data_IF_324483078827
#
_entry.id   IF_324483078827
#
_cell.length_a   1.000
_cell.length_b   1.000
_cell.length_c   1.000
_cell.angle_alpha   90.00
_cell.angle_beta   90.00
_cell.angle_gamma   90.00
#
_symmetry.space_group_name_H-M   'P 1'
#
loop_
_entity.id
_entity.type
_entity.pdbx_description
1 polymer ?
#
# COMPACT_ATOMS: atom_id res chain seq x y z
N UNK A 1 6.88 -22.24 -35.04
CA UNK A 1 5.60 -22.51 -35.12
C UNK A 1 4.50 -21.96 -34.23
N UNK A 2 3.43 -21.01 -34.97
CA UNK A 2 2.68 -20.49 -34.52
C UNK A 2 1.40 -21.23 -34.02
N UNK A 3 0.95 -20.92 -32.84
CA UNK A 3 -0.51 -21.58 -32.80
C UNK A 3 -1.33 -20.44 -31.97
N UNK A 4 -1.87 -19.56 -32.90
CA UNK A 4 -3.09 -18.59 -32.64
C UNK A 4 -4.30 -19.52 -32.30
N UNK A 5 -5.18 -19.11 -31.15
CA UNK A 5 -5.96 -19.95 -30.65
C UNK A 5 -6.85 -18.32 -30.88
N UNK A 6 -8.13 -18.37 -31.83
CA UNK A 6 -9.37 -17.67 -31.44
C UNK A 6 -10.07 -18.29 -30.55
N UNK A 7 -10.44 -17.30 -29.87
CA UNK A 7 -11.46 -16.93 -28.93
C UNK A 7 -12.74 -15.91 -29.19
N UNK A 8 -13.99 -16.94 -29.83
CA UNK A 8 -15.18 -16.30 -30.34
C UNK A 8 -16.05 -15.89 -28.87
N UNK A 9 -15.86 -13.85 -29.06
CA UNK A 9 -16.71 -13.91 -27.77
C UNK A 9 -18.02 -13.36 -28.44
N UNK A 10 -19.48 -13.73 -27.95
CA UNK A 10 -20.65 -13.67 -28.16
C UNK A 10 -21.37 -12.55 -27.29
N UNK A 11 -21.81 -11.43 -28.26
CA UNK A 11 -22.03 -10.00 -27.80
C UNK A 11 -24.15 -10.79 -27.20
N UNK A 12 -24.09 -10.62 -26.38
CA UNK A 12 -25.43 -10.36 -25.75
C UNK A 12 -25.55 -8.64 -25.36
N UNK A 13 -26.15 -8.17 -26.14
CA UNK A 13 -26.49 -6.92 -25.90
C UNK A 13 -28.01 -7.15 -25.10
N UNK A 14 -27.94 -5.96 -23.84
CA UNK A 14 -29.35 -5.88 -23.14
C UNK A 14 -29.21 -4.61 -23.06
N UNK A 15 -30.72 -3.92 -24.00
CA UNK A 15 -31.42 -2.93 -24.32
C UNK A 15 -31.67 -2.28 -23.75
N UNK A 16 -31.79 -0.77 -23.38
CA UNK A 16 -33.01 0.29 -22.89
C UNK A 16 -33.93 0.12 -23.40
N UNK A 17 -35.04 0.13 -22.98
CA UNK A 17 -36.45 0.63 -22.74
C UNK A 17 -36.95 1.27 -21.80
N UNK A 18 -37.29 2.81 -22.33
CA UNK A 18 -38.03 3.47 -21.49
C UNK A 18 -39.70 3.45 -21.37
N UNK A 19 -39.93 3.80 -20.35
CA UNK A 19 -41.66 4.07 -19.95
C UNK A 19 -42.12 4.05 -19.31
N UNK A 20 -42.44 5.84 -18.98
CA UNK A 20 -43.18 6.49 -17.88
C UNK A 20 -44.53 6.55 -17.56
N UNK A 21 -46.10 6.67 -17.39
CA UNK A 21 -45.96 7.55 -15.97
C UNK A 21 -46.87 7.26 -14.82
N UNK A 22 -46.88 7.80 -13.48
CA UNK A 22 -48.03 7.97 -12.93
C UNK A 22 -47.98 9.05 -11.68
N UNK A 23 -49.28 10.45 -12.01
CA UNK A 23 -49.18 11.78 -11.67
C UNK A 23 -50.21 11.12 -10.16
N UNK A 24 -50.23 12.21 -9.33
CA UNK A 24 -51.10 12.90 -8.25
C UNK A 24 -50.66 12.58 -6.99
N UNK A 25 -50.77 13.18 -5.60
CA UNK A 25 -51.05 14.62 -5.72
C UNK A 25 -50.41 15.34 -4.00
N UNK A 26 -49.98 16.52 -4.26
CA UNK A 26 -49.82 17.18 -3.23
C UNK A 26 -51.30 18.13 -2.80
N UNK A 27 -51.76 18.42 -1.72
CA UNK A 27 -51.43 20.35 -1.11
C UNK A 27 -51.20 20.05 0.49
N UNK A 28 -50.75 20.88 1.18
CA UNK A 28 -50.68 22.27 1.50
C UNK A 28 -50.01 22.71 2.17
N UNK A 29 -48.79 23.86 1.74
CA UNK A 29 -49.38 25.35 1.87
C UNK A 29 -49.38 26.11 3.84
N UNK A 30 -48.78 27.26 3.96
CA UNK A 30 -48.60 28.55 5.05
C UNK A 30 -47.62 28.07 5.75
N UNK A 31 -46.28 29.31 6.47
CA UNK A 31 -46.79 30.47 5.86
C UNK A 31 -45.69 31.45 6.56
N UNK A 32 -44.77 32.10 6.80
CA UNK A 32 -44.33 33.26 7.15
C UNK A 32 -43.63 33.68 8.45
N UNK A 33 -42.74 34.61 8.75
CA UNK A 33 -42.60 35.56 8.57
C UNK A 33 -40.96 36.09 9.25
N UNK A 34 -40.14 37.38 8.59
CA UNK A 34 -38.92 37.63 9.28
C UNK A 34 -39.23 38.86 10.06
N UNK A 35 -38.60 39.71 10.99
CA UNK A 35 -37.87 41.16 10.65
C UNK A 35 -36.60 41.45 10.64
N UNK A 36 -35.77 41.75 10.09
CA UNK A 36 -34.98 43.14 9.94
C UNK A 36 -34.20 43.14 10.65
N UNK A 37 -32.66 43.45 10.94
CA UNK A 37 -31.92 44.11 10.25
C UNK A 37 -30.34 44.06 11.14
N UNK A 38 -29.22 44.87 11.16
CA UNK A 38 -28.70 45.76 9.63
C UNK A 38 -27.66 44.95 9.28
N UNK A 39 -26.70 45.86 7.51
CA UNK A 39 -26.19 45.39 7.03
C UNK A 39 -24.54 45.77 7.61
N UNK A 40 -23.77 44.54 7.08
CA UNK A 40 -22.31 44.71 6.90
C UNK A 40 -21.90 44.75 5.63
N UNK A 41 -21.50 45.21 4.73
CA UNK A 41 -20.82 44.81 3.28
C UNK A 41 -19.47 44.71 3.01
N UNK A 42 -18.96 42.96 3.44
CA UNK A 42 -18.12 42.59 3.59
C UNK A 42 -17.84 41.33 2.37
N UNK A 43 -17.17 41.50 1.05
CA UNK A 43 -17.02 40.58 0.21
C UNK A 43 -16.59 39.23 0.87
N UNK A 44 -16.97 38.27 0.55
CA UNK A 44 -16.94 36.75 0.79
C UNK A 44 -16.70 35.93 -0.04
N UNK A 45 -15.26 36.32 -0.82
CA UNK A 45 -14.56 35.42 -1.82
C UNK A 45 -13.59 35.22 -0.92
N UNK A 46 -13.30 33.69 -1.46
CA UNK A 46 -11.95 33.07 -1.13
C UNK A 46 -11.37 32.96 0.88
N UNK A 47 -12.02 31.45 1.78
CA UNK A 47 -12.00 30.87 2.34
C UNK A 47 -12.22 29.48 2.88
N UNK A 48 -11.95 28.85 1.41
CA UNK A 48 -11.58 27.67 1.05
C UNK A 48 -10.12 27.10 1.79
N UNK A 49 -10.16 27.05 3.11
CA UNK A 49 -9.07 26.55 4.02
C UNK A 49 -7.88 25.77 3.80
N UNK A 50 -6.82 26.74 2.80
CA UNK A 50 -5.97 26.10 3.07
C UNK A 50 -5.39 25.27 4.03
N UNK A 51 -5.19 23.59 3.83
CA UNK A 51 -4.77 22.61 5.03
C UNK A 51 -3.72 23.47 4.87
N UNK A 52 -3.22 23.98 6.67
CA UNK A 52 -2.01 24.17 7.14
C UNK A 52 -0.79 23.58 7.42
N UNK A 53 -0.04 22.68 6.53
CA UNK A 53 0.85 21.81 6.24
C UNK A 53 1.97 22.79 7.87
N UNK A 54 1.54 21.95 9.00
CA UNK A 54 2.44 22.48 10.40
C UNK A 54 3.71 22.10 10.14
N UNK A 55 4.64 22.78 9.90
CA UNK A 55 6.18 23.37 10.19
C UNK A 55 6.88 23.72 10.90
N UNK A 56 5.93 23.18 12.16
CA UNK A 56 6.95 23.42 13.80
C UNK A 56 6.25 22.66 14.82
N UNK A 57 6.78 21.19 14.78
CA UNK A 57 6.51 20.22 15.82
C UNK A 57 7.98 19.87 16.19
N UNK A 58 8.17 20.81 17.44
CA UNK A 58 9.63 20.47 18.01
C UNK A 58 10.08 18.48 18.45
N UNK A 59 10.85 18.06 17.91
CA UNK A 59 11.38 17.33 17.40
C UNK A 59 12.57 16.41 18.00
N UNK A 60 12.33 15.72 19.10
CA UNK A 60 13.50 14.84 19.96
C UNK A 60 13.63 13.29 19.46
N UNK A 61 14.43 13.75 18.08
CA UNK A 61 14.99 11.95 18.07
C UNK A 61 16.55 12.16 17.95
N UNK A 62 17.38 11.06 18.75
CA UNK A 62 19.16 11.62 18.68
C UNK A 62 19.52 10.95 17.63
N UNK A 63 20.37 11.34 17.16
CA UNK A 63 21.88 11.59 16.24
C UNK A 63 21.38 11.32 14.61
N UNK A 64 21.37 12.01 13.46
CA UNK A 64 21.89 11.60 12.17
C UNK A 64 21.27 10.58 11.74
N UNK A 65 20.56 9.82 11.76
CA UNK A 65 20.36 8.94 10.81
C UNK A 65 20.28 9.44 9.69
N UNK A 66 21.59 8.89 8.83
CA UNK A 66 21.97 9.18 7.39
C UNK A 66 21.22 7.55 7.07
N UNK A 67 21.15 7.64 5.50
CA UNK A 67 21.10 6.29 5.01
C UNK A 67 22.14 5.44 5.02
N UNK A 68 21.73 4.01 5.56
CA UNK A 68 23.10 3.58 5.24
C UNK A 68 23.72 3.60 3.99
N UNK A 69 23.35 3.37 2.77
CA UNK A 69 23.83 3.13 1.77
C UNK A 69 24.44 4.71 1.73
N UNK A 70 24.91 6.02 2.38
CA UNK A 70 25.52 7.16 2.44
C UNK A 70 25.24 7.59 3.39
N UNK A 71 26.03 6.18 4.58
CA UNK A 71 26.73 6.62 6.12
C UNK A 71 27.08 8.11 6.37
N UNK A 72 28.23 8.33 5.23
CA UNK A 72 29.20 9.96 5.87
C UNK A 72 28.03 11.31 5.50
N UNK A 73 26.40 10.81 4.92
CA UNK A 73 25.78 11.49 3.93
C UNK A 73 26.61 12.59 3.01
N UNK A 74 27.20 12.21 2.09
CA UNK A 74 27.97 12.14 0.93
C UNK A 74 26.69 13.21 0.49
N UNK A 75 25.62 13.11 0.08
CA UNK A 75 24.83 13.43 -0.80
C UNK A 75 23.96 14.48 -0.30
N UNK A 76 23.68 14.76 1.09
CA UNK A 76 23.46 15.42 1.84
C UNK A 76 21.74 15.90 2.32
N UNK A 77 21.75 14.20 2.31
CA UNK A 77 20.36 13.37 2.75
C UNK A 77 19.77 14.28 3.72
N UNK A 78 18.49 14.89 3.87
CA UNK A 78 17.73 15.52 5.16
C UNK A 78 16.53 14.45 5.12
N UNK A 79 15.98 14.36 6.70
CA UNK A 79 15.24 12.84 6.89
C UNK A 79 14.03 13.67 6.76
N UNK A 80 12.83 12.93 6.10
CA UNK A 80 11.42 13.17 6.46
C UNK A 80 10.64 12.34 7.64
N UNK A 81 11.00 13.32 8.87
CA UNK A 81 10.07 12.41 9.78
C UNK A 81 8.23 12.29 9.85
N UNK A 82 7.65 12.76 9.07
CA UNK A 82 6.65 12.60 8.62
C UNK A 82 6.34 11.38 7.80
N UNK A 83 7.06 10.77 7.34
CA UNK A 83 7.32 9.50 6.48
C UNK A 83 8.59 8.28 7.22
N UNK A 84 9.01 8.92 8.56
CA UNK A 84 9.68 7.97 9.36
C UNK A 84 9.23 7.70 10.38
N UNK A 85 9.80 6.41 10.62
CA UNK A 85 9.07 6.00 12.53
C UNK A 85 10.57 5.13 13.13
N UNK A 86 10.34 4.99 14.23
CA UNK A 86 11.66 4.07 14.73
C UNK A 86 10.78 2.98 15.69
N UNK A 87 9.27 3.21 15.73
CA UNK A 87 8.92 2.32 16.53
C UNK A 87 8.78 2.41 17.86
N UNK A 88 9.69 3.15 18.86
CA UNK A 88 10.03 2.93 19.93
C UNK A 88 8.71 3.50 21.08
N UNK A 89 7.79 4.02 20.55
CA UNK A 89 6.39 4.06 21.36
C UNK A 89 6.00 2.85 22.08
N UNK A 90 4.71 3.06 22.90
CA UNK A 90 3.88 1.72 23.26
C UNK A 90 2.81 1.47 22.05
N UNK A 91 2.14 2.35 20.98
CA UNK A 91 1.42 2.34 20.14
C UNK A 91 1.90 2.99 19.07
N UNK A 92 1.42 2.44 17.84
CA UNK A 92 1.60 3.38 16.08
C UNK A 92 1.23 4.39 16.21
N UNK A 93 2.16 5.05 15.72
CA UNK A 93 1.55 7.14 15.62
C UNK A 93 1.11 7.24 14.12
N UNK A 94 -0.71 7.20 15.03
CA UNK A 94 -1.95 7.20 14.02
C UNK A 94 -1.56 8.74 13.14
N UNK A 95 -0.65 9.96 13.44
CA UNK A 95 -0.62 10.79 12.88
C UNK A 95 0.33 10.38 11.67
N UNK A 96 0.99 9.49 11.44
CA UNK A 96 2.08 9.43 9.99
C UNK A 96 1.34 8.21 9.42
N UNK A 97 1.11 7.17 10.30
CA UNK A 97 -0.02 5.79 9.34
C UNK A 97 -1.12 5.78 9.96
N UNK A 98 -1.84 5.39 8.24
CA UNK A 98 -2.93 4.43 8.25
C UNK A 98 -2.21 3.20 9.05
N UNK A 99 -3.93 2.18 9.30
CA UNK A 99 -3.46 0.85 9.96
C UNK A 99 -4.54 0.38 8.26
N UNK A 100 -3.88 -0.29 7.62
CA UNK A 100 -4.65 -0.89 6.58
C UNK A 100 -6.10 -2.50 7.20
N UNK A 101 -7.11 -1.91 6.56
CA UNK A 101 -8.31 -2.40 7.07
C UNK A 101 -9.38 -1.85 8.13
N UNK A 102 -8.62 -0.64 8.61
CA UNK A 102 -9.16 0.68 9.61
C UNK A 102 -10.69 1.07 8.71
N UNK A 103 -11.50 1.03 9.50
CA UNK A 103 -12.66 1.38 9.01
C UNK A 103 -13.22 2.87 8.91
N UNK A 104 -11.96 3.82 9.67
CA UNK A 104 -12.07 5.18 9.28
C UNK A 104 -10.92 5.73 8.17
N UNK A 105 -10.30 4.44 7.86
CA UNK A 105 -9.25 4.70 6.07
C UNK A 105 -10.84 5.21 5.16
N UNK A 106 -11.57 4.54 4.75
CA UNK A 106 -12.80 5.00 4.49
C UNK A 106 -13.44 5.77 4.55
N UNK A 107 -13.81 6.88 5.44
CA UNK A 107 -13.82 7.96 6.08
C UNK A 107 -13.05 9.36 6.11
N UNK A 108 -11.67 8.93 6.86
CA UNK A 108 -10.18 9.88 6.94
C UNK A 108 -10.48 10.32 4.85
N UNK A 109 -10.33 9.12 3.88
CA UNK A 109 -10.05 9.41 2.69
C UNK A 109 -11.49 9.99 1.53
N UNK A 110 -11.48 11.56 1.22
CA UNK A 110 -12.70 12.02 1.16
C UNK A 110 -13.55 11.46 0.30
N UNK A 111 -14.89 10.77 0.38
CA UNK A 111 -15.88 10.36 -0.25
C UNK A 111 -16.44 10.73 -1.56
N UNK A 112 -15.62 9.88 -2.46
CA UNK A 112 -16.52 10.35 -3.55
C UNK A 112 -15.19 10.37 -4.85
N UNK A 113 -14.18 9.80 -4.83
CA UNK A 113 -13.20 9.49 -5.30
C UNK A 113 -13.16 7.74 -6.05
N UNK A 114 -13.86 7.37 -6.40
CA UNK A 114 -13.69 6.28 -6.68
C UNK A 114 -12.82 5.58 -8.20
N UNK A 115 -12.30 6.95 -8.75
CA UNK A 115 -11.03 6.63 -9.49
C UNK A 115 -9.72 7.48 -9.34
N UNK A 116 -10.41 8.26 -7.92
CA UNK A 116 -9.17 9.32 -7.99
C UNK A 116 -8.44 9.50 -5.94
N UNK A 117 -8.26 8.14 -5.49
CA UNK A 117 -7.81 8.53 -4.22
C UNK A 117 -6.78 9.12 -3.85
N UNK A 118 -6.53 9.69 -2.98
CA UNK A 118 -5.37 10.51 -2.36
C UNK A 118 -4.10 9.97 -3.09
N UNK A 119 -4.05 8.42 -3.93
CA UNK A 119 -2.81 7.92 -4.27
C UNK A 119 -2.19 6.74 -3.28
N UNK A 120 -3.21 6.70 -2.29
CA UNK A 120 -2.80 5.69 -0.85
C UNK A 120 -2.82 4.33 -1.13
N UNK A 121 -3.80 3.99 -2.10
CA UNK A 121 -4.31 2.81 -2.24
C UNK A 121 -5.35 2.28 -0.49
N UNK A 122 -5.00 2.96 0.43
CA UNK A 122 -5.03 2.95 2.07
C UNK A 122 -6.84 2.27 2.00
N UNK A 123 -7.94 2.01 1.22
CA UNK A 123 -9.23 1.56 1.06
C UNK A 123 -8.99 0.16 0.30
N UNK A 124 -7.70 -0.09 -0.48
CA UNK A 124 -7.83 -1.32 -0.63
C UNK A 124 -7.86 -3.15 1.06
N UNK A 125 -8.48 -3.65 0.12
CA UNK A 125 -8.74 -4.92 1.29
C UNK A 125 -7.57 -5.70 1.07
N UNK A 126 -6.23 -5.82 0.26
CA UNK A 126 -5.25 -6.53 0.73
C UNK A 126 -5.66 -7.55 -0.56
N UNK A 127 -5.10 -8.58 -0.72
CA UNK A 127 -5.47 -10.11 -1.90
C UNK A 127 -5.65 -11.12 -1.31
N UNK A 128 -6.61 -11.37 -2.22
CA UNK A 128 -7.20 -12.87 -1.93
C UNK A 128 -6.37 -13.98 -1.75
N UNK A 129 -6.26 -14.76 -0.27
CA UNK A 129 -7.21 -15.10 0.33
C UNK A 129 -7.31 -14.35 1.66
N UNK A 130 -5.93 -13.63 1.89
CA UNK A 130 -6.00 -12.86 2.91
C UNK A 130 -6.56 -11.61 2.81
N UNK A 131 -6.93 -10.90 4.45
CA UNK A 131 -7.81 -9.59 4.19
C UNK A 131 -7.23 -9.04 5.02
N UNK A 132 -7.01 -7.64 5.23
CA UNK A 132 -6.25 -7.08 6.00
C UNK A 132 -7.33 -6.27 7.14
N UNK A 133 -6.67 -7.05 8.25
CA UNK A 133 -7.26 -6.98 9.78
C UNK A 133 -6.47 -5.60 10.71
N UNK A 134 -7.43 -4.45 11.22
CA UNK A 134 -6.85 -3.53 12.05
C UNK A 134 -6.17 -3.64 13.13
N UNK A 135 -6.32 -4.82 13.90
CA UNK A 135 -5.77 -5.33 14.69
C UNK A 135 -4.65 -6.62 14.87
N UNK A 136 -4.26 -6.57 13.34
CA UNK A 136 -3.10 -6.98 13.17
C UNK A 136 -1.94 -6.59 13.29
N UNK A 137 -1.27 -6.21 14.28
CA UNK A 137 -0.10 -5.73 14.60
C UNK A 137 -0.39 -5.08 15.89
N UNK A 138 0.83 -4.73 16.33
CA UNK A 138 1.66 -4.79 17.85
C UNK A 138 2.73 -3.69 17.93
N UNK A 139 2.96 -2.85 18.62
CA UNK A 139 5.00 -2.82 18.96
C UNK A 139 5.22 -3.32 20.30
N UNK A 140 6.51 -3.89 20.71
CA UNK A 140 7.04 -4.82 21.31
C UNK A 140 8.76 -4.26 21.01
N UNK A 141 9.48 -4.27 22.38
CA UNK A 141 10.42 -4.12 21.89
C UNK A 141 11.18 -3.00 20.94
N UNK A 142 11.00 -2.41 20.92
CA UNK A 142 10.81 -0.73 20.08
C UNK A 142 11.02 -1.19 18.04
N UNK A 143 9.81 -1.93 17.85
CA UNK A 143 9.68 -2.66 16.62
C UNK A 143 8.11 -2.78 16.38
N UNK A 144 7.63 -2.32 15.53
CA UNK A 144 6.61 -2.89 14.87
C UNK A 144 6.35 -4.35 14.33
N UNK A 145 5.29 -4.90 14.68
CA UNK A 145 5.05 -6.37 14.30
C UNK A 145 3.78 -6.06 13.47
N UNK A 146 3.80 -6.63 12.15
CA UNK A 146 2.55 -6.75 11.32
C UNK A 146 2.22 -8.21 11.03
N UNK A 147 1.10 -8.78 11.68
CA UNK A 147 1.03 -9.95 11.75
C UNK A 147 -0.32 -11.01 10.80
N UNK A 148 0.17 -11.71 10.65
CA UNK A 148 0.04 -13.09 9.85
C UNK A 148 -0.85 -14.17 10.60
N UNK A 149 -2.72 -14.10 10.60
CA UNK A 149 -3.23 -14.74 11.21
C UNK A 149 -3.63 -15.85 10.10
N UNK A 150 -4.37 -17.23 10.91
CA UNK A 150 -4.80 -18.23 10.80
C UNK A 150 -6.52 -17.77 11.60
N UNK A 151 -7.34 -17.35 10.80
CA UNK A 151 -8.55 -16.58 11.25
C UNK A 151 -10.01 -16.78 10.50
N UNK A 152 -10.22 -18.26 10.45
CA UNK A 152 -11.29 -18.75 9.73
C UNK A 152 -12.61 -18.19 10.20
N UNK A 153 -12.55 -17.96 11.51
CA UNK A 153 -13.82 -17.90 12.12
C UNK A 153 -14.21 -16.04 12.14
N UNK A 154 -12.88 -15.21 11.40
CA UNK A 154 -13.22 -13.89 11.44
C UNK A 154 -14.24 -13.48 11.38
N UNK A 155 -14.87 -12.62 12.07
CA UNK A 155 -15.91 -11.56 11.76
C UNK A 155 -15.90 -10.92 10.30
N UNK A 156 -14.83 -10.48 9.62
CA UNK A 156 -14.24 -10.36 8.41
C UNK A 156 -14.98 -11.12 7.38
N UNK A 157 -15.24 -12.49 7.58
CA UNK A 157 -15.37 -13.10 6.45
C UNK A 157 -17.21 -13.99 6.28
N UNK A 158 -17.93 -13.39 5.57
CA UNK A 158 -17.23 -12.99 3.66
C UNK A 158 -17.09 -11.84 3.85
N UNK A 159 -16.07 -11.36 3.31
CA UNK A 159 -16.01 -10.08 2.95
C UNK A 159 -17.36 -9.79 1.54
N UNK A 160 -18.22 -8.89 2.04
CA UNK A 160 -18.78 -8.02 1.37
C UNK A 160 -18.70 -6.69 0.75
N UNK A 161 -19.58 -6.32 -0.01
CA UNK A 161 -19.04 -4.98 -0.69
C UNK A 161 -20.77 -4.33 -0.07
N UNK A 162 -20.71 -3.59 -0.64
CA UNK A 162 -21.94 -2.10 -0.30
C UNK A 162 -23.78 -2.81 -0.18
N UNK A 163 -23.54 -3.95 -1.56
CA UNK A 163 -24.98 -4.26 -1.66
C UNK A 163 -25.06 -5.67 -1.01
N UNK A 164 -24.07 -5.93 -0.27
CA UNK A 164 -24.03 -7.36 0.74
C UNK A 164 -24.19 -8.83 -0.28
N UNK A 165 -23.07 -8.84 -1.10
CA UNK A 165 -22.34 -9.72 -1.70
C UNK A 165 -21.31 -10.05 -1.67
N UNK A 166 -21.02 -11.18 -1.79
CA UNK A 166 -19.66 -11.82 -1.67
C UNK A 166 -18.59 -11.12 -2.84
N UNK A 167 -17.77 -10.71 -2.11
CA UNK A 167 -16.25 -10.21 -2.97
C UNK A 167 -15.64 -11.22 -3.38
N UNK A 168 -15.07 -11.19 -4.37
CA UNK A 168 -14.09 -12.03 -5.12
C UNK A 168 -13.31 -11.12 -5.92
N UNK A 169 -12.18 -11.86 -5.38
CA UNK A 169 -10.17 -10.84 -6.08
C UNK A 169 -10.61 -11.92 -7.59
N UNK A 170 -10.38 -10.88 -8.46
CA UNK A 170 -10.54 -10.93 -10.25
C UNK A 170 -9.59 -11.28 -10.46
N UNK A 171 -8.02 -11.41 -9.63
CA UNK A 171 -7.02 -11.92 -10.06
C UNK A 171 -6.88 -13.49 -9.61
N UNK A 172 -7.25 -13.52 -8.80
CA UNK A 172 -6.91 -15.42 -8.39
C UNK A 172 -9.02 -15.73 -8.85
N UNK A 173 -10.12 -15.24 -8.55
CA UNK A 173 -10.97 -15.88 -9.04
C UNK A 173 -11.28 -16.85 -7.73
N UNK A 174 -10.47 -16.05 -6.52
CA UNK A 174 -11.15 -16.67 -5.49
C UNK A 174 -11.50 -15.59 -3.94
N UNK A 175 -11.86 -16.34 -2.89
CA UNK A 175 -12.74 -15.43 -1.70
C UNK A 175 -11.52 -15.29 -0.95
N UNK A 176 -12.06 -14.14 -0.12
CA UNK A 176 -11.09 -13.62 1.04
C UNK A 176 -11.28 -14.84 1.79
N UNK A 177 -10.94 -15.56 2.62
CA UNK A 177 -11.12 -16.48 3.80
C UNK A 177 -9.43 -17.13 4.47
N UNK A 178 -10.05 -17.16 5.42
CA UNK A 178 -9.06 -17.87 6.46
C UNK A 178 -7.89 -17.38 7.20
N UNK A 179 -7.45 -15.94 6.09
CA UNK A 179 -6.46 -15.34 6.33
C UNK A 179 -6.15 -13.62 6.90
N UNK A 180 -5.92 -13.33 7.96
CA UNK A 180 -5.83 -11.79 8.09
C UNK A 180 -4.46 -11.85 8.44
N UNK A 181 -4.04 -10.44 7.59
CA UNK A 181 -2.63 -9.64 7.93
C UNK A 181 -2.94 -8.43 8.25
N UNK A 182 -1.85 -7.79 8.45
CA UNK A 182 -1.33 -6.26 8.70
C UNK A 182 -0.96 -5.77 8.14
N UNK A 183 -1.31 -4.61 7.85
CA UNK A 183 -0.57 -3.32 7.16
C UNK A 183 -0.51 -1.96 7.66
N UNK A 184 0.73 -1.10 7.48
CA UNK A 184 0.57 0.16 7.16
C UNK A 184 0.71 0.91 6.21
N UNK A 185 0.18 2.44 6.08
CA UNK A 185 0.52 3.02 5.05
C UNK A 185 0.71 4.55 5.47
N UNK A 186 1.64 5.21 4.50
CA UNK A 186 1.99 6.37 4.80
C UNK A 186 1.20 7.68 4.96
N UNK A 187 0.38 8.25 5.50
CA UNK A 187 -0.37 9.66 5.53
C UNK A 187 0.28 10.60 4.43
N UNK A 188 1.25 10.56 4.80
CA UNK A 188 2.01 11.77 3.73
C UNK A 188 2.22 11.29 2.81
N UNK A 189 2.98 11.81 1.80
CA UNK A 189 4.19 11.19 0.49
C UNK A 189 4.89 11.76 0.20
N UNK A 190 5.79 11.30 -1.28
CA UNK A 190 7.22 12.00 -1.34
C UNK A 190 7.10 11.60 -2.94
N UNK A 191 7.71 12.48 -3.60
CA UNK A 191 8.40 12.53 -5.46
C UNK A 191 9.43 12.30 -5.09
N UNK A 192 10.38 11.54 -5.48
CA UNK A 192 11.75 11.49 -5.02
C UNK A 192 12.37 11.04 -3.75
N UNK A 193 13.72 11.03 -3.55
CA UNK A 193 14.36 10.86 -2.69
C UNK A 193 14.89 9.56 -2.10
N UNK A 194 15.05 9.33 -0.62
CA UNK A 194 15.41 7.64 -0.50
C UNK A 194 14.55 6.74 0.38
N UNK A 195 14.26 5.91 0.51
CA UNK A 195 13.25 5.09 1.66
C UNK A 195 13.60 4.19 2.07
N UNK A 196 14.60 3.69 3.09
CA UNK A 196 15.04 2.86 3.79
C UNK A 196 14.24 1.67 5.03
N UNK A 197 14.13 0.34 5.20
CA UNK A 197 13.49 0.01 6.41
C UNK A 197 14.30 -0.99 6.61
N UNK A 198 14.41 -1.23 7.98
CA UNK A 198 14.70 -2.18 8.89
C UNK A 198 14.15 -3.82 9.31
N UNK A 199 14.51 -4.71 8.52
CA UNK A 199 13.03 -5.54 9.05
C UNK A 199 13.68 -6.74 8.94
N UNK A 200 12.93 -8.32 8.95
CA UNK A 200 12.68 -9.48 8.71
C UNK A 200 11.60 -10.10 8.31
N UNK A 201 11.36 -10.52 7.84
CA UNK A 201 10.12 -11.25 6.75
C UNK A 201 9.85 -12.09 7.59
N UNK A 202 8.00 -12.63 7.64
CA UNK A 202 7.67 -13.72 8.36
C UNK A 202 8.15 -15.03 7.76
N UNK A 203 8.54 -15.75 8.61
CA UNK A 203 8.90 -16.72 8.29
C UNK A 203 8.12 -18.04 7.64
N UNK A 204 7.00 -17.29 6.67
CA UNK A 204 5.88 -18.09 6.28
C UNK A 204 5.87 -18.49 4.91
N UNK A 205 4.99 -18.70 4.12
CA UNK A 205 4.92 -18.49 2.52
C UNK A 205 3.57 -17.53 2.47
N UNK A 206 4.36 -16.45 2.98
CA UNK A 206 3.29 -14.88 2.66
C UNK A 206 4.53 -14.03 2.10
N UNK A 207 3.82 -13.67 1.44
CA UNK A 207 4.62 -11.94 1.14
C UNK A 207 4.68 -11.12 1.99
N UNK A 208 6.24 -10.64 2.56
CA UNK A 208 6.08 -9.24 3.48
C UNK A 208 6.98 -8.26 2.46
N UNK A 209 6.37 -7.41 2.15
CA UNK A 209 6.02 -6.03 1.40
C UNK A 209 7.20 -5.24 1.87
N UNK A 210 7.49 -4.13 1.21
CA UNK A 210 8.09 -2.58 1.16
C UNK A 210 7.98 -1.69 -0.09
N UNK A 211 7.09 -0.96 -0.18
CA UNK A 211 6.96 -0.77 -1.18
C UNK A 211 5.95 0.66 -0.88
N UNK A 212 5.77 1.53 -2.23
CA UNK A 212 5.32 2.78 -2.33
C UNK A 212 4.40 2.85 -3.69
N UNK A 213 3.27 3.51 -3.04
CA UNK A 213 2.15 3.84 -4.32
C UNK A 213 1.83 4.60 -4.88
N UNK A 214 1.69 5.44 -5.60
CA UNK A 214 0.88 6.96 -6.02
C UNK A 214 -0.57 6.64 -6.49
N UNK A 215 -1.10 7.55 -7.16
CA UNK A 215 -1.78 6.89 -8.40
C UNK A 215 -1.81 6.53 -9.60
N UNK A 216 -1.88 5.21 -9.66
CA UNK A 216 -1.70 4.16 -10.70
C UNK A 216 0.10 3.99 -10.97
N UNK A 217 0.68 4.32 -9.88
CA UNK A 217 2.80 4.16 -9.84
C UNK A 217 2.65 3.29 -8.81
N UNK A 218 2.97 2.53 -8.68
CA UNK A 218 4.12 1.89 -7.66
C UNK A 218 5.50 1.26 -7.97
N UNK A 219 6.26 1.44 -6.60
CA UNK A 219 7.86 0.66 -6.36
C UNK A 219 7.74 -0.11 -5.76
N UNK A 220 7.91 -1.33 -5.45
CA UNK A 220 8.25 -2.62 -4.64
C UNK A 220 9.54 -2.80 -4.63
N UNK A 221 10.16 -2.29 -3.39
CA UNK A 221 11.36 -1.89 -2.73
C UNK A 221 11.59 -3.43 -2.90
N UNK A 222 11.24 -4.31 -2.23
CA UNK A 222 11.21 -5.46 -2.02
C UNK A 222 9.60 -6.09 -1.43
N UNK A 223 9.27 -7.17 -2.25
CA UNK A 223 7.98 -8.39 -2.25
C UNK A 223 9.00 -9.47 -1.90
N UNK A 224 9.17 -10.35 -0.51
CA UNK A 224 9.92 -11.47 -0.24
C UNK A 224 9.17 -12.66 0.49
N UNK A 225 9.25 -13.61 0.21
CA UNK A 225 8.52 -14.83 0.60
C UNK A 225 9.16 -15.56 1.80
N UNK A 226 9.21 -15.30 3.02
CA UNK A 226 10.23 -15.90 4.02
C UNK A 226 9.95 -17.63 3.95
N UNK A 227 9.80 -17.89 3.58
CA UNK A 227 9.46 -19.49 3.24
C UNK A 227 8.81 -20.34 1.69
N UNK A 228 9.58 -20.65 1.48
CA UNK A 228 9.09 -21.39 0.37
C UNK A 228 7.91 -22.50 0.23
N UNK A 229 6.73 -21.94 -0.74
CA UNK A 229 5.34 -22.67 -0.96
C UNK A 229 5.43 -23.66 -1.48
N UNK A 230 4.43 -24.15 -1.93
CA UNK A 230 4.23 -25.56 -2.37
C UNK A 230 3.02 -25.14 -3.41
N UNK A 231 3.01 -23.98 -3.84
CA UNK A 231 1.66 -23.20 -4.67
C UNK A 231 1.92 -23.70 -6.21
N UNK A 232 1.61 -23.56 -7.56
CA UNK A 232 2.07 -24.08 -8.83
C UNK A 232 2.82 -23.02 -9.37
N UNK A 233 3.34 -22.35 -8.82
CA UNK A 233 4.26 -21.30 -10.08
C UNK A 233 6.09 -22.05 -8.64
N UNK A 234 5.76 -22.37 -7.43
CA UNK A 234 6.89 -23.08 -7.02
C UNK A 234 7.66 -22.11 -6.41
N UNK A 235 7.34 -21.35 -5.08
CA UNK A 235 8.61 -20.23 -4.84
C UNK A 235 10.05 -21.06 -4.85
N UNK A 236 10.31 -22.20 -4.60
CA UNK A 236 11.35 -22.59 -4.76
C UNK A 236 12.31 -22.62 -3.39
N UNK A 237 13.40 -23.55 -2.98
CA UNK A 237 13.51 -23.04 -1.93
C UNK A 237 15.39 -22.21 -1.28
N UNK A 238 15.05 -21.37 -2.86
CA UNK A 238 15.78 -20.09 -2.60
C UNK A 238 14.74 -18.86 -2.06
N UNK A 239 13.41 -18.86 -2.31
CA UNK A 239 12.68 -17.79 -2.33
C UNK A 239 13.03 -16.72 -1.01
N UNK A 240 12.86 -17.83 -0.02
CA UNK A 240 13.67 -16.27 1.14
C UNK A 240 14.81 -15.82 1.03
N UNK A 241 15.50 -15.77 0.11
CA UNK A 241 17.08 -14.97 -0.34
C UNK A 241 16.54 -14.18 -1.84
N UNK A 242 15.17 -14.14 -2.17
CA UNK A 242 15.46 -13.17 -3.28
C UNK A 242 14.61 -12.10 -2.66
N UNK A 243 14.64 -10.98 -3.20
CA UNK A 243 14.87 -9.63 -3.25
C UNK A 243 14.07 -9.24 -4.44
N UNK A 244 12.42 -9.62 -4.94
CA UNK A 244 11.91 -9.33 -5.88
C UNK A 244 11.74 -7.73 -5.52
N UNK A 245 12.02 -6.75 -7.47
CA UNK A 245 11.86 -5.89 -7.25
C UNK A 245 11.14 -5.69 -8.19
N UNK A 246 9.82 -4.67 -8.77
CA UNK A 246 8.96 -4.20 -9.39
C UNK A 246 8.53 -2.65 -9.80
N UNK A 247 8.29 -2.43 -10.61
CA UNK A 247 7.64 -1.04 -10.92
C UNK A 247 6.32 -1.85 -11.25
N UNK A 248 5.05 -1.01 -10.89
CA UNK A 248 3.65 -1.13 -11.90
C UNK A 248 3.18 0.23 -12.64
N UNK A 249 2.38 -0.02 -13.34
CA UNK A 249 1.72 0.99 -13.97
C UNK A 249 0.37 0.65 -14.54
N UNK A 250 -0.58 1.33 -13.04
CA UNK A 250 -1.71 0.52 -13.72
C UNK A 250 -2.75 1.14 -14.47
N UNK A 251 -2.07 1.94 -15.41
CA UNK A 251 -2.57 2.54 -16.53
C UNK A 251 -2.04 1.69 -17.81
N UNK A 252 -1.31 0.89 -17.58
CA UNK A 252 -0.83 0.26 -18.89
C UNK A 252 -1.58 -1.68 -18.74
N UNK A 253 -2.29 -1.63 -20.00
CA UNK A 253 -2.83 -2.77 -20.04
C UNK A 253 -3.21 -4.31 -18.99
N UNK A 254 -2.86 -4.94 -18.91
CA UNK A 254 -3.32 -5.93 -17.84
C UNK A 254 -1.84 -6.33 -16.97
N UNK A 255 -2.36 -7.42 -15.74
CA UNK A 255 -1.24 -7.39 -15.22
C UNK A 255 0.26 -8.12 -15.39
N UNK A 256 -0.12 -8.21 -16.53
CA UNK A 256 1.03 -9.02 -17.61
C UNK A 256 1.68 -8.16 -18.38
N UNK A 257 1.43 -7.00 -18.41
CA UNK A 257 2.14 -5.43 -19.29
C UNK A 257 2.13 -4.91 -18.72
N UNK A 258 1.80 -4.88 -16.85
CA UNK A 258 1.61 -3.05 -16.06
C UNK A 258 2.90 -3.36 -15.61
N UNK A 259 3.96 -3.99 -15.22
CA UNK A 259 5.05 -4.46 -14.51
C UNK A 259 6.30 -4.43 -15.27
N UNK A 260 7.21 -4.18 -14.78
CA UNK A 260 8.80 -4.15 -14.46
C UNK A 260 9.64 -4.00 -13.94
N UNK A 261 9.99 -6.02 -13.66
CA UNK A 261 10.99 -6.07 -12.74
C UNK A 261 12.16 -7.00 -12.73
N UNK A 262 12.51 -6.99 -11.50
CA UNK A 262 13.80 -8.21 -11.51
C UNK A 262 14.33 -8.73 -10.61
N UNK A 263 14.65 -10.19 -10.00
CA UNK A 263 14.83 -10.84 -8.72
C UNK A 263 16.31 -10.85 -8.24
N UNK A 264 16.62 -10.32 -7.39
CA UNK A 264 17.88 -10.20 -7.08
C UNK A 264 18.58 -11.43 -5.48
N UNK A 265 19.55 -12.00 -5.90
CA UNK A 265 20.23 -12.81 -5.05
C UNK A 265 20.60 -12.59 -3.89
N UNK A 266 19.97 -13.00 -2.90
CA UNK A 266 20.63 -12.63 -1.47
C UNK A 266 21.51 -13.81 -0.79
N UNK A 267 23.23 -13.33 -0.15
CA UNK A 267 23.52 -14.09 0.21
C UNK A 267 22.77 -14.80 1.92
N UNK A 268 21.89 -14.19 1.83
CA UNK A 268 21.11 -14.52 3.52
C UNK A 268 19.34 -14.80 3.03
N UNK A 269 18.70 -15.17 4.31
CA UNK A 269 17.49 -15.50 4.63
C UNK A 269 16.85 -14.13 4.95
N UNK A 270 16.17 -13.54 4.38
CA UNK A 270 15.59 -12.46 4.88
C UNK A 270 14.10 -12.48 6.14
N UNK A 271 13.88 -13.97 6.25
CA UNK A 271 13.43 -14.13 7.41
C UNK A 271 14.05 -14.90 8.65
N UNK A 272 15.26 -15.08 8.67
CA UNK A 272 16.44 -15.08 9.64
C UNK A 272 16.64 -14.55 10.31
N UNK A 273 17.00 -13.17 9.63
CA UNK A 273 17.47 -12.17 10.51
C UNK A 273 16.68 -10.74 10.18
N UNK A 274 17.41 -9.55 11.04
CA UNK A 274 17.09 -7.91 10.46
C UNK A 274 17.63 -8.23 9.34
N UNK A 275 17.73 -7.15 8.26
CA UNK A 275 18.70 -6.54 7.27
C UNK A 275 17.94 -5.30 7.31
N UNK A 276 18.46 -4.11 6.34
CA UNK A 276 18.13 -2.99 5.78
C UNK A 276 17.86 -2.77 4.31
N UNK A 277 16.81 -2.55 4.11
CA UNK A 277 16.01 -2.29 2.61
C UNK A 277 16.12 -1.46 2.20
N UNK A 278 16.11 -0.58 1.02
CA UNK A 278 15.78 0.44 0.70
C UNK A 278 15.76 0.69 -0.74
N UNK A 279 15.70 2.08 -1.13
CA UNK A 279 15.23 2.53 -2.44
C UNK A 279 15.85 3.99 -2.81
N UNK A 280 16.64 4.61 -3.80
CA UNK A 280 16.79 5.63 -3.90
C UNK A 280 16.11 6.05 -5.25
N UNK A 281 15.06 6.94 -5.39
CA UNK A 281 14.27 7.29 -6.71
C UNK A 281 14.47 8.55 -6.78
N UNK A 282 15.08 8.55 -8.23
CA UNK A 282 14.87 10.21 -9.36
C UNK A 282 14.14 9.94 -9.96
N UNK A 283 14.10 10.92 -10.81
CA UNK A 283 13.68 11.31 -12.50
C UNK A 283 14.49 10.40 -13.75
N UNK A 284 15.25 9.51 -13.53
CA UNK A 284 16.03 8.89 -14.12
C UNK A 284 16.30 7.30 -13.90
N UNK A 285 16.54 7.38 -12.42
CA UNK A 285 16.42 5.37 -12.13
C UNK A 285 15.49 5.34 -10.43
N UNK A 286 15.11 4.16 -10.38
CA UNK A 286 15.60 4.00 -8.87
C UNK A 286 16.68 2.60 -8.65
N UNK A 287 17.00 3.22 -7.89
CA UNK A 287 18.53 2.11 -7.31
C UNK A 287 17.94 1.52 -5.93
N UNK A 288 18.38 0.52 -6.08
CA UNK A 288 17.73 -0.66 -5.23
C UNK A 288 19.08 -0.89 -4.03
N UNK A 289 18.80 -1.29 -2.77
CA UNK A 289 20.05 -1.49 -2.08
C UNK A 289 19.66 -2.50 -0.41
N UNK A 290 20.60 -3.38 -0.42
CA UNK A 290 20.49 -4.68 0.66
C UNK A 290 21.45 -4.33 1.49
N UNK A 291 21.60 -4.26 2.73
CA UNK A 291 22.95 -3.87 3.76
C UNK A 291 23.34 -2.79 3.17
N UNK A 292 22.83 -1.44 2.84
CA UNK A 292 24.00 -0.44 2.46
C UNK A 292 24.64 -0.76 0.98
N UNK A 293 24.29 -1.95 0.45
CA UNK A 293 24.86 -2.13 -0.99
C UNK A 293 24.03 -2.31 -1.97
N UNK A 294 24.27 -1.26 -2.84
CA UNK A 294 23.71 -1.50 -4.06
C UNK A 294 23.31 -2.40 -4.73
N UNK A 295 22.14 -3.31 -5.03
CA UNK A 295 22.02 -4.72 -5.30
C UNK A 295 21.32 -4.83 -6.65
N UNK A 296 20.99 -3.68 -7.31
CA UNK A 296 20.13 -3.19 -8.24
C UNK A 296 19.95 -2.02 -8.73
N UNK A 297 19.45 -1.70 -10.32
CA UNK A 297 18.55 -0.46 -10.94
C UNK A 297 17.83 -0.88 -12.01
N UNK A 298 16.73 0.13 -11.45
CA UNK A 298 15.79 0.54 -13.02
C UNK A 298 15.77 1.93 -13.14
N UNK A 299 16.28 2.01 -14.47
CA UNK A 299 16.27 2.94 -15.26
C UNK A 299 15.19 3.69 -15.81
N UNK A 300 14.51 4.50 -16.37
CA UNK A 300 13.43 4.69 -16.83
C UNK A 300 13.41 4.33 -18.50
N UNK A 301 14.87 4.34 -19.34
CA UNK A 301 15.05 3.73 -20.22
C UNK A 301 14.69 2.24 -20.00
N UNK A 302 15.18 1.73 -19.17
CA UNK A 302 14.73 0.21 -19.32
C UNK A 302 12.61 -0.32 -18.86
N UNK A 303 12.70 0.14 -17.81
CA UNK A 303 11.10 0.61 -17.46
C UNK A 303 10.06 1.14 -18.76
N UNK A 304 10.56 1.90 -19.49
CA UNK A 304 9.58 2.44 -20.99
C UNK A 304 8.16 2.72 -20.32
N UNK A 305 7.39 2.73 -21.20
CA UNK A 305 5.51 2.68 -21.07
C UNK A 305 5.74 2.39 -18.91
N UNK A 306 6.06 1.85 -18.27
CA UNK A 306 5.99 1.64 -16.93
C UNK A 306 6.40 3.14 -16.04
N UNK A 307 7.27 3.41 -16.51
CA UNK A 307 7.59 4.65 -15.75
C UNK A 307 7.16 5.74 -15.22
N UNK A 308 6.66 5.96 -14.31
CA UNK A 308 6.06 7.02 -14.08
C UNK A 308 6.53 8.20 -13.47
N UNK A 309 6.18 9.22 -12.55
CA UNK A 309 6.90 10.30 -11.83
C UNK A 309 5.86 10.73 -10.78
N UNK A 310 5.14 9.96 -10.26
CA UNK A 310 3.71 10.47 -8.99
C UNK A 310 4.59 10.84 -7.80
N UNK A 311 3.57 11.24 -6.88
CA UNK A 311 3.98 10.96 -5.43
C UNK A 311 3.14 9.92 -5.14
N UNK A 312 4.29 9.49 -4.26
CA UNK A 312 4.13 7.81 -3.59
C UNK A 312 3.85 8.01 -2.19
N UNK A 313 2.98 7.28 -1.51
CA UNK A 313 2.63 6.61 -0.53
C UNK A 313 3.61 5.73 0.03
N UNK A 314 4.16 5.50 1.27
CA UNK A 314 5.15 4.40 1.92
C UNK A 314 3.83 3.34 2.74
N UNK A 315 4.06 1.67 2.38
CA UNK A 315 3.77 0.61 2.61
C UNK A 315 4.75 -0.37 3.32
N UNK A 316 4.19 -0.87 3.70
CA UNK A 316 4.75 -2.09 4.74
C UNK A 316 3.50 -3.02 5.11
N UNK A 317 3.30 -3.95 4.57
CA UNK A 317 2.51 -5.26 4.74
C UNK A 317 2.64 -6.72 4.62
N UNK A 318 1.86 -7.75 4.87
CA UNK A 318 1.77 -9.03 4.28
C UNK A 318 0.79 -9.10 3.22
N UNK A 319 0.73 -10.26 2.29
CA UNK A 319 -0.14 -10.76 1.26
C UNK A 319 0.34 -12.14 1.44
N UNK A 320 -1.12 -12.60 1.25
CA UNK A 320 -1.24 -14.48 0.90
C UNK A 320 -0.96 -14.68 -0.95
N UNK A 321 0.08 -15.05 -1.31
CA UNK A 321 0.32 -15.61 -2.89
C UNK A 321 -0.18 -16.37 -2.91
N UNK A 322 -1.21 -17.15 -3.69
CA UNK A 322 -1.56 -18.59 -3.87
C UNK A 322 -0.96 -18.97 -4.78
N UNK A 323 -0.36 -18.27 -5.91
CA UNK A 323 0.63 -19.14 -6.66
C UNK A 323 2.03 -19.38 -5.85
N UNK A 324 2.27 -18.74 -4.77
CA UNK A 324 3.63 -19.12 -4.22
C UNK A 324 3.17 -20.39 -3.24
N UNK A 325 2.13 -20.61 -2.64
CA UNK A 325 1.32 -21.24 -1.62
C UNK A 325 0.87 -20.56 -0.35
N UNK A 326 0.44 -21.71 0.32
CA UNK A 326 -0.16 -21.10 1.26
C UNK A 326 0.77 -21.46 2.76
N UNK A 327 0.43 -20.55 4.07
CA UNK A 327 0.82 -21.21 5.22
C UNK A 327 -0.09 -22.16 6.13
N UNK A 328 0.51 -23.09 6.72
CA UNK A 328 -0.30 -23.68 6.90
C UNK A 328 -0.96 -23.22 8.46
N UNK A 329 -1.92 -23.63 8.96
CA UNK A 329 -2.70 -22.64 9.83
C UNK A 329 -1.88 -23.02 11.71
N UNK A 330 -0.82 -24.39 11.66
CA UNK A 330 -0.01 -24.75 12.60
C UNK A 330 0.95 -23.96 12.90
N UNK A 331 1.89 -23.05 11.82
CA UNK A 331 2.57 -22.24 11.66
C UNK A 331 2.35 -20.69 12.21
N UNK A 332 1.02 -20.40 12.09
CA UNK A 332 0.41 -19.42 12.57
C UNK A 332 -0.08 -19.01 13.92
N UNK A 333 -0.23 -17.87 14.54
CA UNK A 333 0.70 -16.66 13.85
C UNK A 333 2.02 -16.24 13.82
N UNK A 334 2.50 -15.59 13.07
CA UNK A 334 3.98 -14.88 13.09
C UNK A 334 3.49 -13.53 13.05
N UNK A 335 4.60 -12.94 12.56
CA UNK A 335 5.00 -11.57 11.96
C UNK A 335 5.94 -11.12 10.91
N UNK A 336 5.57 -10.22 10.28
CA UNK A 336 6.21 -9.30 9.34
C UNK A 336 7.30 -8.55 10.12
N UNK A 337 8.34 -8.38 11.08
CA UNK A 337 8.48 -7.54 11.68
C UNK A 337 9.69 -6.43 11.14
N UNK A 338 9.62 -5.05 12.10
CA UNK A 338 10.12 -3.57 11.35
C UNK A 338 10.81 -3.11 12.36
N UNK A 339 11.93 -2.80 12.35
CA UNK A 339 12.74 -1.98 13.82
C UNK A 339 12.91 -0.48 13.24
N UNK A 340 12.71 -0.44 11.95
CA UNK A 340 12.20 1.16 11.68
C UNK A 340 11.80 1.30 10.06
N UNK A 341 11.43 2.45 10.19
CA UNK A 341 11.38 2.84 8.20
C UNK A 341 11.72 4.62 8.31
N UNK A 342 12.57 4.71 7.39
CA UNK A 342 13.47 6.17 7.56
C UNK A 342 13.03 6.25 5.81
N UNK A 343 12.56 8.10 5.81
CA UNK A 343 12.88 8.23 4.09
C UNK A 343 13.33 9.49 4.37
N UNK A 344 14.32 9.52 3.56
CA UNK A 344 15.13 11.40 3.36
C UNK A 344 14.35 12.03 1.73
N UNK A 345 14.73 12.83 1.97
CA UNK A 345 14.72 13.79 0.68
C UNK A 345 16.06 14.20 0.35
N UNK A 346 16.42 15.29 -1.10
CA UNK A 346 17.06 15.97 -1.33
C UNK A 346 17.08 17.78 -0.60
N UNK A 347 18.22 17.99 -0.33
CA UNK A 347 18.31 19.70 -0.08
C UNK A 347 17.13 20.51 -0.55
#
# INVERSE_FOLDING_TARGET
MNKTAHCLRLFLLCGFLRGLPMIVALPFLHGCSTPSGPDDSGDANDELRAVSINRHAEFTAPVSATPLSDSENQSGWVIRNDLSDEFDGSTLDTRKWYVAGAPYVYNELPIGLTEDSDGSSADWLGRAPSVFDMSNYFIADGKLHLLVEWAPDSELFPVLDEEGEEIIDDECMCRYENFTVGGIISKSNMKYGYAEIRSRAAPVTVSSAFWMIGNHFEIDIFEMVGKAGDGPDGSGDTAPRIMSTTLHNWDIGGIEDNGYGEDYALQWNGAEDFHVYGAQWNEQEVIFYADGAETGRITQAEAGAVWNEDYLHVWADNEAFLWEGLPLASELPVSFDIDYIRVWQKP
#
